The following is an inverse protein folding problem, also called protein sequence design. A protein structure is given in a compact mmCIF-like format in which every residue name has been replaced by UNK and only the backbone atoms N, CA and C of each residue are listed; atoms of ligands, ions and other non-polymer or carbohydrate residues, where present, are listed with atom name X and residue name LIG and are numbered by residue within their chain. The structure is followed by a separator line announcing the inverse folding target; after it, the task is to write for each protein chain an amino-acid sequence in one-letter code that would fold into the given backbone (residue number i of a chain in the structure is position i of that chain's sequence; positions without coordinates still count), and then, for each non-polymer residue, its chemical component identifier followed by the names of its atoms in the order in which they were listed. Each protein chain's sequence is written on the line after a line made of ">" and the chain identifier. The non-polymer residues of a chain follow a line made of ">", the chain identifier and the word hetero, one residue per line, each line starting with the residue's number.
data_IF_533598533794
#
_entry.id   IF_533598533794
#
_cell.length_a   1.000
_cell.length_b   1.000
_cell.length_c   1.000
_cell.angle_alpha   90.00
_cell.angle_beta   90.00
_cell.angle_gamma   90.00
#
_symmetry.space_group_name_H-M   'P 1'
#
loop_
_entity.id
_entity.type
_entity.pdbx_description
1 polymer ?
#
# COMPACT_ATOMS: atom_id res chain seq x y z
N UNK A 1 -10.94 -14.79 5.46
CA UNK A 1 -12.10 -14.48 5.41
C UNK A 1 -12.23 -13.47 6.10
N UNK A 2 -12.17 -13.06 7.53
CA UNK A 2 -13.04 -12.52 8.67
C UNK A 2 -12.16 -11.14 8.09
N UNK A 3 -10.99 -11.16 7.93
CA UNK A 3 -10.20 -9.91 7.18
C UNK A 3 -10.80 -9.10 6.15
N UNK A 4 -10.89 -9.69 5.25
CA UNK A 4 -11.51 -9.27 4.41
C UNK A 4 -12.39 -8.75 4.07
N UNK A 5 -13.80 -9.72 4.85
CA UNK A 5 -14.94 -9.14 5.59
C UNK A 5 -14.91 -7.18 6.42
N UNK A 6 -14.27 -7.52 7.29
CA UNK A 6 -13.74 -6.30 7.90
C UNK A 6 -13.18 -5.34 6.81
N UNK A 7 -12.29 -5.60 5.83
CA UNK A 7 -12.10 -4.56 5.02
C UNK A 7 -13.07 -3.95 4.16
N UNK A 8 -13.46 -4.56 3.76
CA UNK A 8 -14.75 -4.50 2.83
C UNK A 8 -15.76 -3.68 3.27
N UNK A 9 -16.22 -3.90 4.62
CA UNK A 9 -17.04 -3.07 4.87
C UNK A 9 -16.76 -1.71 5.51
N UNK A 10 -15.38 -1.68 6.45
CA UNK A 10 -15.21 -0.80 6.80
C UNK A 10 -14.94 0.20 5.65
N UNK A 11 -14.39 -0.24 4.55
CA UNK A 11 -14.54 0.80 3.55
C UNK A 11 -15.25 1.78 3.48
N UNK A 12 -16.87 1.91 3.75
CA UNK A 12 -17.78 2.89 4.33
C UNK A 12 -17.63 3.46 4.85
N UNK A 13 -17.15 4.97 5.51
CA UNK A 13 -16.89 5.71 6.28
C UNK A 13 -18.06 5.51 7.81
N UNK A 14 -19.05 5.21 7.20
CA UNK A 14 -19.99 5.39 8.29
C UNK A 14 -19.80 3.97 9.17
N UNK A 15 -19.02 2.81 9.16
CA UNK A 15 -18.92 1.87 9.27
C UNK A 15 -17.48 1.82 10.41
N UNK A 16 -17.74 2.01 11.29
CA UNK A 16 -16.22 1.88 12.67
C UNK A 16 -16.27 0.25 12.69
N UNK A 17 -16.81 -0.61 12.64
CA UNK A 17 -16.28 -1.86 13.55
C UNK A 17 -17.78 -3.14 12.58
N UNK A 18 -17.18 -4.55 13.08
CA UNK A 18 -18.01 -5.17 12.68
C UNK A 18 -17.78 -6.40 13.62
N UNK A 19 -19.13 -7.14 13.79
CA UNK A 19 -19.42 -7.84 14.56
C UNK A 19 -20.32 -9.05 13.70
N UNK A 20 -19.63 -10.75 14.10
CA UNK A 20 -20.42 -11.39 13.36
C UNK A 20 -21.26 -12.59 14.07
N UNK A 21 -22.52 -13.04 13.25
CA UNK A 21 -23.96 -13.64 13.80
C UNK A 21 -23.30 -14.93 12.87
N UNK A 22 -23.58 -15.96 13.52
CA UNK A 22 -23.90 -17.43 12.46
C UNK A 22 -25.57 -17.70 13.12
N UNK A 23 -26.41 -17.74 12.05
CA UNK A 23 -27.58 -18.10 12.06
C UNK A 23 -28.08 -17.17 13.45
N UNK A 24 -27.72 -15.57 13.38
CA UNK A 24 -28.93 -14.82 14.33
C UNK A 24 -27.77 -15.25 15.70
N UNK A 25 -26.98 -15.89 15.75
CA UNK A 25 -26.06 -15.79 17.28
C UNK A 25 -24.50 -15.76 17.48
N UNK A 26 -24.68 -15.32 18.48
CA UNK A 26 -22.99 -14.99 18.57
C UNK A 26 -21.98 -16.63 18.49
N UNK A 27 -21.30 -16.32 18.29
CA UNK A 27 -20.00 -17.92 18.14
C UNK A 27 -18.62 -17.05 18.25
N UNK A 28 -18.12 -18.08 19.07
CA UNK A 28 -16.67 -18.06 19.09
C UNK A 28 -15.70 -18.17 17.84
N UNK A 29 -15.89 -19.05 16.88
CA UNK A 29 -15.25 -19.36 16.13
C UNK A 29 -16.13 -19.95 15.13
N UNK A 30 -15.47 -19.84 13.82
CA UNK A 30 -15.74 -20.09 12.97
C UNK A 30 -15.33 -21.90 12.28
N UNK A 31 -15.55 -22.49 11.79
CA UNK A 31 -15.18 -23.66 11.72
C UNK A 31 -13.86 -24.78 11.61
N UNK A 32 -13.15 -23.52 10.75
CA UNK A 32 -11.44 -23.43 10.77
C UNK A 32 -10.83 -22.92 11.89
N UNK A 33 -11.40 -22.75 12.70
CA UNK A 33 -10.97 -22.28 14.46
C UNK A 33 -10.58 -20.26 13.73
N UNK A 34 -11.19 -19.65 12.83
CA UNK A 34 -11.07 -18.26 12.71
C UNK A 34 -11.77 -17.66 14.25
N UNK A 35 -11.37 -17.19 15.48
CA UNK A 35 -11.97 -16.11 16.14
C UNK A 35 -12.94 -15.52 15.47
N UNK A 36 -14.54 -15.37 15.61
CA UNK A 36 -15.67 -14.39 15.88
C UNK A 36 -16.44 -13.26 16.91
N UNK A 37 -15.43 -13.53 17.97
CA UNK A 37 -16.44 -13.60 19.04
C UNK A 37 -16.76 -11.85 19.47
N UNK A 38 -15.42 -11.32 18.86
CA UNK A 38 -15.63 -9.48 19.03
C UNK A 38 -16.48 -8.97 18.40
N UNK A 39 -15.64 -7.07 18.13
CA UNK A 39 -15.93 -6.46 17.29
C UNK A 39 -14.61 -5.68 16.75
N UNK A 40 -14.53 -5.94 15.68
CA UNK A 40 -13.62 -6.11 14.52
C UNK A 40 -13.35 -4.65 13.80
N UNK A 41 -12.42 -4.06 14.25
CA UNK A 41 -12.03 -2.64 13.39
C UNK A 41 -11.26 -2.81 12.19
N UNK A 42 -10.67 -2.18 11.45
CA UNK A 42 -10.20 -2.38 10.43
C UNK A 42 -8.46 -2.24 11.32
N UNK A 43 -7.83 -3.41 11.12
CA UNK A 43 -6.24 -3.61 11.11
C UNK A 43 -5.67 -3.69 9.89
N UNK A 44 -4.44 -3.20 10.08
CA UNK A 44 -3.34 -3.60 9.20
C UNK A 44 -3.27 -4.76 8.68
N UNK A 45 -3.48 -4.62 7.33
CA UNK A 45 -3.19 -5.86 6.09
C UNK A 45 -1.63 -6.40 6.09
N UNK A 46 -1.64 -7.64 6.09
CA UNK A 46 0.26 -8.25 6.56
C UNK A 46 1.15 -7.58 7.58
N UNK A 47 0.83 -7.35 8.74
CA UNK A 47 1.34 -6.60 9.49
C UNK A 47 2.72 -7.50 9.75
N UNK A 48 3.93 -6.60 9.47
CA UNK A 48 5.46 -6.96 9.90
C UNK A 48 4.90 -7.06 11.56
N UNK A 49 5.39 -7.90 12.08
CA UNK A 49 5.14 -8.78 13.55
C UNK A 49 5.83 -7.11 14.26
N UNK A 50 4.95 -6.32 15.25
CA UNK A 50 6.13 -5.03 15.84
C UNK A 50 7.14 -6.14 16.70
N UNK A 51 8.11 -5.41 17.24
CA UNK A 51 8.93 -5.59 18.29
C UNK A 51 8.15 -5.64 19.47
N UNK A 52 8.53 -6.89 20.15
CA UNK A 52 7.66 -7.63 21.45
C UNK A 52 6.68 -6.84 22.40
N UNK A 53 6.69 -5.40 22.28
CA UNK A 53 6.15 -4.28 22.97
C UNK A 53 5.71 -3.31 22.02
N UNK A 54 4.43 -2.83 21.91
CA UNK A 54 3.97 -1.43 21.14
C UNK A 54 4.03 -0.60 22.60
N UNK A 55 4.79 0.54 22.26
CA UNK A 55 5.32 1.61 23.65
C UNK A 55 4.18 2.92 22.79
N UNK A 56 4.46 3.62 23.97
CA UNK A 56 3.10 4.97 23.56
C UNK A 56 3.81 5.70 22.72
N UNK A 57 2.97 5.88 21.52
CA UNK A 57 3.09 6.56 20.26
C UNK A 57 3.69 5.92 18.90
N UNK A 58 3.63 4.67 19.09
CA UNK A 58 3.36 3.87 17.74
C UNK A 58 2.36 4.23 17.17
N UNK A 59 2.77 4.14 16.17
CA UNK A 59 1.65 4.55 14.82
C UNK A 59 2.14 3.45 13.75
N UNK A 60 0.66 2.99 12.66
CA UNK A 60 0.94 2.15 11.28
C UNK A 60 1.03 3.07 10.43
N UNK A 61 2.29 2.78 9.71
CA UNK A 61 2.40 3.02 8.41
C UNK A 61 1.85 1.86 7.44
N UNK A 62 0.97 1.97 5.91
CA UNK A 62 1.05 1.33 4.96
C UNK A 62 1.72 1.23 3.85
N UNK A 63 2.70 0.45 3.17
CA UNK A 63 2.81 0.70 1.97
C UNK A 63 2.22 -0.87 1.13
N UNK A 64 2.95 -0.46 -0.25
CA UNK A 64 3.02 -1.99 -1.33
C UNK A 64 4.22 -2.56 -1.60
N UNK A 65 4.48 -3.31 -2.06
CA UNK A 65 5.06 -4.21 -2.67
C UNK A 65 5.17 -5.59 -3.62
N UNK A 66 5.94 -5.67 -4.35
CA UNK A 66 6.01 -6.73 -4.87
C UNK A 66 5.27 -8.43 -4.47
N UNK A 67 4.59 -9.07 -4.87
CA UNK A 67 4.95 -10.62 -4.92
C UNK A 67 5.77 -10.72 -5.97
N UNK A 68 6.66 -12.05 -5.30
CA UNK A 68 7.75 -12.57 -6.53
C UNK A 68 7.04 -13.09 -7.67
N UNK A 69 5.47 -13.40 -7.83
CA UNK A 69 5.22 -13.46 -8.98
C UNK A 69 4.72 -11.97 -9.90
N UNK A 70 5.23 -10.93 -9.73
CA UNK A 70 5.00 -9.32 -10.08
C UNK A 70 3.61 -9.03 -10.37
N UNK A 71 3.14 -10.42 -10.03
CA UNK A 71 1.27 -9.69 -10.70
C UNK A 71 0.70 -8.91 -9.73
N UNK A 72 0.75 -9.31 -8.44
CA UNK A 72 0.50 -8.21 -7.18
C UNK A 72 0.78 -6.99 -6.39
N UNK A 73 0.76 -6.82 -5.91
CA UNK A 73 0.68 -5.25 -5.23
C UNK A 73 0.17 -5.98 -4.00
N UNK A 74 0.95 -6.31 -2.88
CA UNK A 74 0.45 -6.73 -1.62
C UNK A 74 0.51 -5.42 -0.22
N UNK A 75 -0.44 -5.11 0.22
CA UNK A 75 -0.41 -3.83 1.05
C UNK A 75 0.42 -4.52 2.26
N UNK A 76 1.30 -4.24 2.66
CA UNK A 76 2.08 -4.07 4.18
C UNK A 76 1.90 -3.23 5.18
N UNK A 77 1.65 -3.73 6.32
CA UNK A 77 1.46 -2.69 7.79
C UNK A 77 2.72 -2.95 8.64
N UNK A 78 3.57 -1.42 8.61
CA UNK A 78 4.59 -1.74 9.54
C UNK A 78 4.37 -0.67 10.69
N UNK A 79 4.29 -1.08 12.16
CA UNK A 79 4.47 -0.42 13.09
C UNK A 79 5.80 0.09 13.05
N UNK A 80 5.87 1.61 13.77
CA UNK A 80 6.83 3.33 13.58
C UNK A 80 6.74 3.67 14.63
N UNK A 81 8.11 4.34 15.41
CA UNK A 81 8.06 5.48 16.15
C UNK A 81 8.69 6.15 15.80
N UNK A 82 7.47 7.75 15.50
CA UNK A 82 7.47 8.86 14.75
C UNK A 82 6.25 9.57 13.91
N UNK A 83 6.69 10.81 13.02
CA UNK A 83 5.68 10.84 12.06
C UNK A 83 4.67 9.89 11.15
N UNK A 84 3.59 9.77 11.72
CA UNK A 84 2.83 9.26 10.38
C UNK A 84 2.53 10.23 9.27
N UNK A 85 3.81 10.65 8.61
CA UNK A 85 3.68 10.77 7.04
C UNK A 85 4.14 10.26 5.62
N UNK A 86 4.07 10.98 4.71
CA UNK A 86 4.30 10.35 3.39
C UNK A 86 5.71 10.43 3.17
N UNK A 87 6.36 11.02 4.21
CA UNK A 87 8.37 11.38 4.04
C UNK A 87 8.55 9.72 4.39
N UNK A 88 8.02 9.70 5.83
CA UNK A 88 8.36 8.48 6.32
C UNK A 88 7.84 7.25 5.70
N UNK A 89 6.81 7.64 5.31
CA UNK A 89 6.42 6.19 4.29
C UNK A 89 7.07 5.66 3.07
N UNK A 90 7.57 6.77 2.25
CA UNK A 90 8.46 6.78 1.71
C UNK A 90 9.95 6.59 1.98
N UNK A 91 10.71 6.58 3.19
CA UNK A 91 11.78 6.43 4.03
C UNK A 91 11.71 4.74 3.77
N UNK A 92 10.26 4.10 5.17
CA UNK A 92 10.31 3.21 5.26
C UNK A 92 9.94 2.07 3.94
N UNK A 93 9.31 2.14 2.92
CA UNK A 93 9.25 1.83 1.43
C UNK A 93 10.61 1.37 1.17
N UNK A 94 11.49 2.42 0.92
CA UNK A 94 12.77 2.30 0.61
C UNK A 94 13.67 1.12 1.27
N UNK A 95 13.30 1.05 2.68
CA UNK A 95 13.98 -0.65 3.29
C UNK A 95 13.32 -1.72 2.91
N UNK A 96 13.03 -1.63 1.94
CA UNK A 96 11.79 -3.23 1.42
C UNK A 96 10.83 -3.76 2.55
N UNK A 97 9.84 -4.67 2.09
CA UNK A 97 9.27 -5.45 2.93
C UNK A 97 10.46 -6.52 3.84
N UNK A 98 9.89 -6.91 4.95
CA UNK A 98 11.06 -7.57 5.76
C UNK A 98 10.96 -9.19 4.97
N UNK A 99 12.62 -9.67 5.24
CA UNK A 99 13.82 -10.54 4.96
C UNK A 99 11.96 -11.92 5.18
N UNK A 100 12.06 -12.84 3.91
CA UNK A 100 11.02 -14.02 3.95
C UNK A 100 9.67 -13.94 3.88
N UNK A 101 8.97 -12.59 3.82
CA UNK A 101 7.94 -12.50 3.63
C UNK A 101 7.41 -12.63 2.54
N UNK A 102 7.75 -13.16 0.72
CA UNK A 102 7.74 -13.46 -0.03
C UNK A 102 7.52 -12.32 -0.90
N UNK A 103 7.63 -11.15 -0.54
CA UNK A 103 7.50 -10.00 -1.77
C UNK A 103 9.38 -9.55 -1.89
N UNK A 104 9.02 -8.60 -2.86
CA UNK A 104 10.56 -8.06 -4.40
C UNK A 104 10.23 -6.94 -3.12
N UNK A 105 11.64 -6.66 -2.84
CA UNK A 105 12.31 -4.88 -2.80
C UNK A 105 12.03 -4.44 -4.01
N UNK A 106 11.45 -3.64 -4.01
CA UNK A 106 11.02 -3.03 -5.70
C UNK A 106 11.49 -1.70 -6.11
N UNK A 107 12.67 -1.31 -5.23
CA UNK A 107 14.21 -0.30 -5.48
C UNK A 107 14.80 -1.21 -5.63
N UNK A 108 16.50 -0.59 -6.98
CA UNK A 108 17.46 -1.11 -7.12
C UNK A 108 18.54 -0.81 -5.65
N UNK A 109 19.49 -1.84 -5.96
CA UNK A 109 20.23 -1.69 -4.58
C UNK A 109 21.15 -0.57 -4.59
N UNK A 110 20.98 0.46 -3.62
CA UNK A 110 21.89 1.36 -3.21
C UNK A 110 21.32 2.79 -3.27
N UNK A 111 20.06 2.38 -3.76
CA UNK A 111 18.83 3.50 -3.89
C UNK A 111 19.29 4.46 -2.85
N UNK A 112 19.47 5.70 -2.46
CA UNK A 112 19.25 6.58 -1.15
C UNK A 112 18.35 7.54 -1.83
N UNK A 113 17.18 7.85 -0.50
CA UNK A 113 16.14 8.92 -0.70
C UNK A 113 17.21 10.23 -0.40
N UNK A 114 17.26 11.31 -1.24
CA UNK A 114 17.52 12.93 -0.85
C UNK A 114 16.80 13.70 -0.50
N UNK A 115 15.46 13.84 -0.75
CA UNK A 115 14.55 14.78 -0.26
C UNK A 115 13.07 14.09 -0.77
N UNK A 116 12.35 14.38 0.33
CA UNK A 116 10.58 14.10 0.36
C UNK A 116 9.93 15.80 0.36
N UNK A 117 9.31 16.05 -0.54
CA UNK A 117 8.43 17.35 -0.34
C UNK A 117 7.39 17.36 -0.91
N UNK A 118 6.13 17.96 -0.47
CA UNK A 118 4.72 18.31 -0.47
C UNK A 118 4.32 19.22 -1.06
N UNK A 119 3.83 19.54 -2.14
CA UNK A 119 2.74 20.67 -2.98
C UNK A 119 1.97 20.67 -3.55
N UNK A 120 0.44 20.96 -3.34
CA UNK A 120 -0.51 21.25 -3.85
C UNK A 120 -0.37 19.86 -4.53
N UNK A 121 -1.06 18.99 -3.42
CA UNK A 121 -1.12 17.56 -4.01
C UNK A 121 -0.59 16.75 -4.75
N UNK A 122 1.27 17.04 -4.66
CA UNK A 122 1.73 16.60 -5.34
C UNK A 122 2.78 16.07 -3.97
N UNK A 123 2.95 14.94 -3.75
CA UNK A 123 4.51 14.63 -3.36
C UNK A 123 5.10 14.43 -4.56
N UNK A 124 6.79 14.95 -4.52
CA UNK A 124 7.94 15.09 -5.17
C UNK A 124 8.84 14.66 -3.99
N UNK A 125 9.72 13.41 -5.16
CA UNK A 125 10.39 12.37 -4.55
C UNK A 125 12.35 12.38 -4.73
N UNK A 126 13.14 12.92 -4.14
CA UNK A 126 14.21 12.97 -4.45
C UNK A 126 15.22 11.72 -4.19
N UNK A 127 15.65 10.55 -5.21
CA UNK A 127 16.50 9.81 -5.17
C UNK A 127 17.35 9.74 -5.95
N UNK A 128 19.13 8.82 -5.64
CA UNK A 128 20.31 9.08 -6.02
C UNK A 128 20.29 8.70 -7.33
N UNK A 129 21.25 8.36 -7.83
CA UNK A 129 21.69 8.07 -9.65
C UNK A 129 21.40 6.62 -9.28
N UNK A 130 21.23 6.26 -8.62
CA UNK A 130 21.50 4.51 -8.78
C UNK A 130 19.82 4.20 -9.10
N UNK A 131 18.77 5.40 -8.15
CA UNK A 131 17.29 4.67 -9.00
C UNK A 131 17.27 4.63 -10.59
N UNK A 132 18.17 5.12 -11.38
CA UNK A 132 17.80 5.16 -12.92
C UNK A 132 17.77 3.78 -13.29
N UNK A 133 18.64 2.82 -12.61
CA UNK A 133 18.74 1.17 -12.43
C UNK A 133 17.39 0.18 -13.04
N UNK A 134 16.69 1.21 -12.18
CA UNK A 134 14.98 0.39 -11.96
C UNK A 134 14.36 0.26 -13.52
N UNK A 135 15.20 1.36 -14.56
CA UNK A 135 14.57 0.40 -15.86
C UNK A 135 14.94 -0.77 -16.30
N UNK A 136 15.89 -1.15 -16.06
CA UNK A 136 16.93 -3.00 -15.80
C UNK A 136 16.45 -4.11 -15.36
N UNK A 137 15.11 -3.58 -14.46
CA UNK A 137 14.52 -4.63 -14.23
C UNK A 137 13.25 -5.42 -15.34
N UNK A 138 12.91 -6.78 -15.14
CA UNK A 138 12.32 -7.26 -16.07
C UNK A 138 10.88 -6.36 -16.37
N UNK A 139 10.37 -5.93 -15.54
CA UNK A 139 8.95 -5.30 -15.96
C UNK A 139 9.83 -3.39 -16.67
N UNK A 140 11.19 -3.12 -16.73
CA UNK A 140 10.98 -1.54 -16.78
C UNK A 140 11.19 -0.74 -15.34
N UNK A 141 10.62 -1.51 -14.23
CA UNK A 141 10.31 -0.89 -13.31
C UNK A 141 8.89 -0.24 -12.95
N UNK A 142 8.13 -0.63 -13.29
CA UNK A 142 6.53 -0.10 -13.68
C UNK A 142 6.09 -0.51 -12.39
N UNK A 143 5.98 -1.98 -11.97
CA UNK A 143 5.21 -2.49 -10.01
C UNK A 143 6.32 -1.31 -9.59
N UNK A 144 7.48 -1.29 -9.45
CA UNK A 144 7.98 -0.70 -8.36
C UNK A 144 7.88 0.79 -8.25
N UNK A 145 7.21 1.43 -9.44
CA UNK A 145 7.00 3.06 -9.56
C UNK A 145 5.56 2.67 -9.13
N UNK A 146 4.42 1.74 -9.58
CA UNK A 146 3.07 1.76 -8.93
C UNK A 146 3.18 1.26 -7.76
N UNK A 147 4.00 0.46 -6.81
CA UNK A 147 3.98 0.40 -5.48
C UNK A 147 4.39 1.87 -4.96
N UNK A 148 5.26 2.44 -4.93
CA UNK A 148 5.15 3.66 -4.91
C UNK A 148 4.06 4.73 -4.97
N UNK A 149 3.53 4.49 -5.84
CA UNK A 149 2.54 5.74 -5.71
C UNK A 149 1.07 5.04 -4.83
N UNK A 150 0.98 3.89 -4.61
CA UNK A 150 0.01 3.47 -3.70
C UNK A 150 0.21 3.83 -2.70
N UNK A 151 1.44 3.73 -2.61
CA UNK A 151 2.00 3.59 -0.88
C UNK A 151 1.69 5.63 -0.79
N UNK A 152 2.05 6.57 -1.48
CA UNK A 152 1.93 7.99 -1.40
C UNK A 152 0.62 8.00 -1.60
N UNK A 153 -0.21 7.80 -2.76
CA UNK A 153 -1.88 8.15 -2.28
C UNK A 153 -2.60 7.73 -1.68
N UNK A 154 -2.07 6.86 -0.61
CA UNK A 154 -2.61 5.99 0.94
C UNK A 154 -2.24 7.90 1.47
N UNK A 155 -1.96 8.85 1.54
CA UNK A 155 -2.05 10.30 3.03
C UNK A 155 -3.10 11.00 2.04
N UNK A 156 -4.05 11.51 2.69
CA UNK A 156 -4.91 12.09 2.21
C UNK A 156 -4.65 13.51 1.98
N UNK A 157 -5.28 14.32 0.40
CA UNK A 157 -4.34 15.41 -0.24
C UNK A 157 -3.49 14.97 -1.50
N UNK A 158 -2.88 13.81 -1.32
CA UNK A 158 -1.94 13.05 -1.99
C UNK A 158 -2.46 12.71 -3.42
N UNK A 159 -2.35 13.35 -4.26
CA UNK A 159 -3.03 12.68 -5.94
C UNK A 159 -1.80 12.35 -6.88
N UNK A 160 -0.39 13.05 -6.60
CA UNK A 160 0.42 12.52 -7.63
C UNK A 160 1.26 12.28 -7.19
N UNK A 161 2.32 11.89 -7.50
CA UNK A 161 4.05 11.31 -7.31
C UNK A 161 4.77 12.03 -8.38
N UNK A 162 5.63 12.99 -8.31
CA UNK A 162 6.92 13.13 -8.62
C UNK A 162 8.25 12.59 -8.63
N UNK A 163 8.81 12.20 -9.03
CA UNK A 163 9.79 11.46 -9.42
C UNK A 163 11.40 12.38 -9.48
N UNK A 164 12.38 12.67 -8.49
CA UNK A 164 13.20 12.95 -9.39
C UNK A 164 14.85 12.12 -8.76
N UNK A 165 15.44 12.25 -9.72
CA UNK A 165 16.87 11.75 -9.66
C UNK A 165 18.02 12.50 -9.58
N UNK A 166 19.23 12.58 -8.54
CA UNK A 166 19.51 14.11 -8.58
C UNK A 166 19.31 15.43 -8.40
N UNK A 167 18.28 15.89 -8.02
CA UNK A 167 17.25 17.04 -8.21
C UNK A 167 16.58 17.21 -9.99
N UNK A 168 16.59 16.26 -10.95
CA UNK A 168 16.12 16.21 -11.90
C UNK A 168 15.09 15.48 -12.01
N UNK A 169 14.27 15.93 -12.97
CA UNK A 169 12.65 14.84 -13.09
C UNK A 169 13.09 13.35 -13.63
N UNK A 170 12.79 12.81 -13.35
CA UNK A 170 12.87 11.22 -14.01
C UNK A 170 11.39 10.78 -14.29
N UNK A 171 12.04 10.22 -15.88
CA UNK A 171 11.04 9.56 -16.06
C UNK A 171 11.31 8.09 -17.03
N UNK A 172 10.36 7.43 -16.88
CA UNK A 172 10.68 5.77 -17.09
C UNK A 172 10.69 5.77 -18.97
N UNK A 173 11.66 5.15 -19.31
CA UNK A 173 12.38 5.00 -20.70
C UNK A 173 10.65 5.08 -21.65
N UNK A 174 9.67 3.46 -21.27
CA UNK A 174 9.06 3.11 -21.90
C UNK A 174 7.94 2.67 -21.52
N UNK A 175 7.02 3.63 -20.54
CA UNK A 175 5.65 3.68 -20.85
C UNK A 175 5.01 4.80 -19.65
N UNK A 176 3.99 5.39 -20.14
CA UNK A 176 3.41 6.30 -19.15
C UNK A 176 3.06 5.63 -18.23
N UNK A 177 3.08 6.23 -16.90
CA UNK A 177 3.19 5.87 -15.28
C UNK A 177 1.99 5.80 -15.47
N UNK A 178 0.73 5.14 -14.99
CA UNK A 178 -0.86 5.36 -14.92
C UNK A 178 -0.57 6.04 -13.74
N UNK A 179 -1.30 7.32 -14.29
CA UNK A 179 -1.69 8.12 -13.48
C UNK A 179 -3.13 7.53 -12.69
N UNK A 180 -3.01 8.25 -10.92
CA UNK A 180 -4.51 7.58 -10.48
C UNK A 180 -5.64 7.64 -10.99
N UNK A 181 -5.67 8.78 -11.89
CA UNK A 181 -6.96 9.16 -12.86
C UNK A 181 -7.05 7.53 -14.04
N UNK A 182 -6.28 7.36 -14.46
CA UNK A 182 -6.09 6.34 -15.54
C UNK A 182 -6.47 5.00 -15.26
N UNK A 183 -5.90 4.48 -14.17
CA UNK A 183 -6.41 3.40 -13.22
C UNK A 183 -7.78 3.95 -12.84
N UNK A 184 -8.70 4.49 -12.75
CA UNK A 184 -9.84 4.72 -12.23
C UNK A 184 -10.70 4.33 -13.64
N UNK A 185 -10.62 5.04 -14.64
CA UNK A 185 -10.96 5.16 -15.65
C UNK A 185 -10.94 3.43 -16.28
N UNK A 186 -9.92 2.89 -16.16
CA UNK A 186 -9.76 1.85 -16.98
C UNK A 186 -10.86 0.52 -15.94
N UNK A 187 -11.03 1.04 -14.37
CA UNK A 187 -11.42 -0.11 -13.57
C UNK A 187 -13.12 0.49 -14.19
N UNK A 188 -13.74 1.72 -14.35
CA UNK A 188 -14.65 1.86 -15.20
C UNK A 188 -15.54 1.44 -16.10
N UNK A 189 -14.61 0.91 -16.95
CA UNK A 189 -14.62 0.36 -18.11
C UNK A 189 -14.98 -1.22 -18.56
N UNK A 190 -14.17 -1.82 -16.64
CA UNK A 190 -14.30 -3.33 -16.75
C UNK A 190 -15.54 -3.66 -16.41
N UNK A 191 -16.04 -2.86 -15.84
CA UNK A 191 -17.38 -3.70 -14.84
C UNK A 191 -18.88 -3.56 -15.64
N UNK A 192 -19.18 -4.86 -16.21
CA UNK A 192 -20.06 -5.59 -16.75
C UNK A 192 -21.45 -4.79 -16.05
N UNK A 193 -21.82 -3.86 -17.19
CA UNK A 193 -23.53 -3.62 -16.32
C UNK A 193 -24.10 -4.32 -15.79
N UNK A 194 -24.40 -3.55 -14.54
CA UNK A 194 -25.19 -4.31 -13.78
C UNK A 194 -26.41 -4.98 -14.23
N UNK A 195 -27.06 -6.37 -14.28
CA UNK A 195 -28.39 -6.96 -14.46
C UNK A 195 -29.07 -6.52 -13.90
N UNK A 196 -29.48 -5.69 -14.06
CA UNK A 196 -31.07 -5.45 -13.65
C UNK A 196 -32.25 -6.99 -13.42
N UNK A 197 -32.27 -7.44 -12.53
CA UNK A 197 -33.15 -8.43 -12.37
C UNK A 197 -34.29 -7.80 -12.40
N UNK A 198 -35.73 -8.47 -13.43
CA UNK A 198 -36.79 -7.59 -13.12
C UNK A 198 -37.68 -9.11 -12.41
#
# INVERSE_FOLDING_TARGET
>A
MRTAIVWALTEFDTVKDVSFLVDGQKRSALTHGTDILGSYTRVGLNQEEPAQETFAGAQEIQMYFPAQDGRLLVPVSRTIYGSDDVATAVFEFLRGPKTDSGLETPLPEGVQLLGVSVSGGTVTIDFSSEFVKIAEQSDGGVQAIRALMLTCTRYPGIRKVKILVDGEPYQLPTQEVPTFANVASEVETQYPEVMTIE
#
